data_IF_898696906887
#
_entry.id   IF_898696906887
#
_cell.length_a   1.000
_cell.length_b   1.000
_cell.length_c   1.000
_cell.angle_alpha   90.00
_cell.angle_beta   90.00
_cell.angle_gamma   90.00
#
_symmetry.space_group_name_H-M   'P 1'
#
loop_
_entity.id
_entity.type
_entity.pdbx_description
1 polymer ?
#
# COMPACT_ATOMS: atom_id res chain seq x y z
N UNK A 1 0.03 -2.74 -4.94
CA UNK A 1 0.64 -2.20 -3.59
C UNK A 1 1.82 -2.18 -3.26
N UNK A 2 2.59 -2.36 -4.19
CA UNK A 2 3.90 -2.33 -4.74
C UNK A 2 4.63 -0.97 -4.98
N UNK A 3 5.57 -0.05 -4.43
CA UNK A 3 6.28 0.77 -4.21
C UNK A 3 7.25 1.24 -5.33
N UNK A 4 7.00 0.85 -6.29
CA UNK A 4 8.12 0.81 -7.57
C UNK A 4 7.49 1.15 -9.02
N UNK A 5 7.82 2.09 -9.82
CA UNK A 5 7.53 2.12 -10.94
C UNK A 5 7.52 1.23 -12.15
N UNK A 6 8.71 0.48 -11.32
CA UNK A 6 8.91 -0.89 -12.39
C UNK A 6 7.44 -1.84 -12.18
N UNK A 7 7.22 -1.70 -10.99
CA UNK A 7 6.10 -2.86 -10.42
C UNK A 7 4.38 -2.62 -11.41
N UNK A 8 4.46 -1.47 -11.43
CA UNK A 8 3.35 -0.96 -12.16
C UNK A 8 3.50 -1.17 -13.68
N UNK A 9 4.59 -1.20 -14.47
CA UNK A 9 4.88 -1.31 -15.58
C UNK A 9 4.45 -2.68 -15.60
N UNK A 10 4.80 -3.98 -14.95
CA UNK A 10 4.87 -5.58 -15.06
C UNK A 10 3.24 -5.39 -14.90
N UNK A 11 2.94 -4.74 -13.60
CA UNK A 11 1.09 -4.99 -14.02
C UNK A 11 0.62 -5.02 -14.82
N UNK A 12 0.53 -3.43 -15.79
CA UNK A 12 -0.40 -3.35 -17.00
C UNK A 12 0.56 -4.66 -17.96
N UNK A 13 1.39 -4.54 -18.27
CA UNK A 13 1.90 -6.03 -18.79
C UNK A 13 1.96 -7.18 -19.23
N UNK A 14 1.35 -7.84 -17.72
CA UNK A 14 0.73 -9.08 -17.41
C UNK A 14 -0.74 -9.30 -17.62
N UNK A 15 -1.34 -7.82 -17.79
CA UNK A 15 -2.54 -8.06 -18.01
C UNK A 15 -3.45 -8.95 -19.49
N UNK A 16 -4.04 -9.53 -18.65
CA UNK A 16 -4.89 -10.02 -20.38
C UNK A 16 -6.01 -9.09 -20.86
N UNK A 17 -6.45 -9.12 -22.11
CA UNK A 17 -7.68 -8.59 -22.54
C UNK A 17 -8.79 -8.26 -21.63
N UNK A 18 -9.61 -7.59 -21.67
CA UNK A 18 -10.61 -6.65 -20.40
C UNK A 18 -9.82 -6.39 -19.18
N UNK A 19 -8.54 -6.45 -18.93
CA UNK A 19 -7.94 -6.48 -17.35
C UNK A 19 -8.06 -5.49 -17.18
N UNK A 20 -8.10 -5.21 -15.73
CA UNK A 20 -8.39 -4.01 -14.90
C UNK A 20 -6.83 -3.80 -13.57
N UNK A 21 -6.62 -2.60 -14.02
CA UNK A 21 -4.99 -2.65 -13.37
C UNK A 21 -5.60 -1.15 -11.77
N UNK A 22 -5.97 -1.82 -10.88
CA UNK A 22 -6.12 -0.55 -9.67
C UNK A 22 -5.35 -0.22 -9.04
N UNK A 23 -4.85 1.51 -9.74
CA UNK A 23 -3.35 1.42 -8.90
C UNK A 23 -4.17 2.18 -6.96
N UNK A 24 -3.54 2.21 -6.12
CA UNK A 24 -3.70 1.92 -4.96
C UNK A 24 -2.36 2.59 -4.32
N UNK A 25 -0.63 2.05 -4.27
CA UNK A 25 0.08 2.74 -3.87
C UNK A 25 0.39 4.35 -4.87
N UNK A 26 1.33 4.78 -4.31
CA UNK A 26 1.45 6.22 -4.95
C UNK A 26 3.50 6.09 -4.81
N UNK A 27 3.97 5.11 -5.54
CA UNK A 27 5.45 5.66 -6.29
C UNK A 27 5.54 6.79 -6.78
N UNK A 28 7.10 7.47 -6.32
CA UNK A 28 7.69 8.91 -7.57
C UNK A 28 7.50 8.75 -8.76
N UNK A 29 7.29 9.15 -9.89
CA UNK A 29 7.72 8.61 -11.45
C UNK A 29 6.51 8.26 -11.86
N UNK A 30 6.50 8.07 -13.05
CA UNK A 30 5.19 7.53 -14.09
C UNK A 30 5.10 6.53 -14.23
N UNK A 31 4.04 5.65 -14.77
CA UNK A 31 4.25 4.51 -15.31
C UNK A 31 4.00 4.44 -17.09
N UNK A 32 4.49 3.59 -17.80
CA UNK A 32 4.58 3.91 -19.08
C UNK A 32 3.12 3.07 -19.43
N UNK A 33 2.20 3.53 -20.51
CA UNK A 33 1.24 3.21 -21.37
C UNK A 33 1.53 2.97 -22.33
N UNK A 34 1.44 1.59 -23.25
CA UNK A 34 1.52 1.58 -24.53
C UNK A 34 0.06 1.67 -25.19
N UNK A 35 -0.09 2.34 -26.05
CA UNK A 35 -1.60 2.76 -26.58
C UNK A 35 -2.12 2.11 -27.14
N UNK A 36 -1.35 1.07 -27.90
CA UNK A 36 -1.82 0.41 -28.70
C UNK A 36 -2.55 -0.72 -28.15
N UNK A 37 -2.34 -1.42 -26.98
CA UNK A 37 -1.95 -2.06 -26.01
C UNK A 37 -3.22 -1.73 -25.51
N UNK A 38 -3.64 -1.24 -25.01
CA UNK A 38 -4.65 -0.21 -24.05
C UNK A 38 -5.75 -0.61 -25.01
N UNK A 39 -5.54 0.01 -26.48
CA UNK A 39 -7.01 0.09 -27.14
C UNK A 39 -7.05 -1.23 -27.25
N UNK A 40 -6.11 -1.76 -27.72
CA UNK A 40 -6.71 -3.25 -28.33
C UNK A 40 -7.17 -4.30 -27.43
N UNK A 41 -6.59 -4.36 -26.35
CA UNK A 41 -7.09 -5.54 -25.52
C UNK A 41 -7.84 -4.51 -24.27
N UNK A 42 -8.86 -3.77 -24.87
CA UNK A 42 -9.26 -3.02 -23.98
C UNK A 42 -9.00 -2.64 -22.29
N UNK A 43 -8.34 -2.43 -21.98
CA UNK A 43 -7.52 -1.93 -20.95
C UNK A 43 -7.97 -1.57 -20.05
N UNK A 44 -8.58 -1.29 -18.34
CA UNK A 44 -8.39 -0.30 -17.75
C UNK A 44 -7.65 0.01 -16.62
N UNK A 45 -7.30 1.14 -16.27
CA UNK A 45 -6.62 1.62 -15.47
C UNK A 45 -7.50 2.77 -14.44
N UNK A 46 -7.71 1.99 -13.57
CA UNK A 46 -7.86 2.89 -12.43
C UNK A 46 -6.95 3.29 -10.52
N UNK A 47 -7.24 4.32 -10.36
CA UNK A 47 -7.19 4.97 -9.01
C UNK A 47 -7.99 4.46 -7.87
N UNK A 48 -7.21 4.26 -6.74
CA UNK A 48 -8.13 4.06 -5.64
C UNK A 48 -7.44 4.78 -4.98
N UNK A 49 -8.17 6.09 -4.17
CA UNK A 49 -7.96 6.65 -3.10
C UNK A 49 -7.78 6.27 -1.57
N UNK A 50 -7.24 5.86 -0.93
CA UNK A 50 -7.60 5.00 0.62
C UNK A 50 -8.61 4.94 1.46
N UNK A 51 -9.54 6.06 1.22
CA UNK A 51 -10.82 4.87 1.72
C UNK A 51 -11.75 6.38 2.11
N UNK A 52 -12.88 6.08 2.45
CA UNK A 52 -14.09 6.98 3.27
C UNK A 52 -13.93 7.20 4.33
N UNK A 53 -14.52 7.82 5.36
CA UNK A 53 -14.96 7.77 6.65
C UNK A 53 -15.49 6.62 7.03
N UNK A 54 -16.50 6.05 6.37
CA UNK A 54 -17.52 5.05 6.41
C UNK A 54 -16.39 3.65 6.65
N UNK A 55 -15.18 3.85 5.30
CA UNK A 55 -14.90 2.57 5.20
C UNK A 55 -13.67 2.64 6.27
N UNK A 56 -13.16 3.60 6.96
CA UNK A 56 -12.62 3.36 7.86
C UNK A 56 -13.30 2.76 9.34
N UNK A 57 -14.69 3.17 9.88
CA UNK A 57 -15.65 2.50 10.44
C UNK A 57 -16.21 1.37 10.50
N UNK A 58 -15.95 0.73 9.48
CA UNK A 58 -16.06 -0.98 8.93
C UNK A 58 -15.14 -1.50 9.06
N UNK A 59 -13.27 -1.04 8.90
CA UNK A 59 -12.34 -1.45 9.22
C UNK A 59 -12.41 -1.40 10.57
N UNK A 60 -12.72 -0.58 11.44
CA UNK A 60 -12.96 -1.03 13.11
C UNK A 60 -13.76 -1.77 13.36
N UNK A 61 -14.66 -2.12 12.96
CA UNK A 61 -15.54 -3.09 13.22
C UNK A 61 -15.03 -4.54 13.23
N UNK A 62 -14.60 -4.46 11.77
CA UNK A 62 -14.24 -5.97 11.36
C UNK A 62 -12.35 -6.17 12.65
N UNK A 63 -12.31 -5.31 13.24
CA UNK A 63 -10.79 -5.25 13.98
C UNK A 63 -11.64 -5.62 15.06
N UNK A 64 -12.48 -5.26 15.45
CA UNK A 64 -13.46 -4.95 17.21
C UNK A 64 -14.38 -6.76 16.66
N UNK A 65 -14.80 -6.92 15.55
CA UNK A 65 -14.98 -8.73 15.38
C UNK A 65 -13.54 -9.69 15.41
N UNK A 66 -12.43 -9.14 15.38
CA UNK A 66 -11.56 -10.34 15.37
C UNK A 66 -10.99 -10.55 14.00
N UNK A 67 -11.70 -10.16 12.76
CA UNK A 67 -11.61 -10.35 11.77
C UNK A 67 -10.16 -9.91 10.87
N UNK A 68 -9.71 -9.41 11.13
CA UNK A 68 -8.41 -8.54 10.95
C UNK A 68 -7.28 -8.16 11.93
N UNK A 69 -6.23 -8.78 12.24
CA UNK A 69 -5.09 -8.65 13.35
C UNK A 69 -3.79 -8.08 12.85
N UNK A 70 -3.83 -6.30 13.00
CA UNK A 70 -2.43 -6.05 12.55
C UNK A 70 -1.55 -6.31 13.24
N UNK A 71 0.00 -6.84 12.60
CA UNK A 71 1.19 -7.27 13.13
C UNK A 71 1.42 -5.85 13.75
N UNK A 72 1.43 -5.52 15.26
CA UNK A 72 2.06 -4.24 15.50
C UNK A 72 3.62 -4.70 16.28
N UNK A 73 4.19 -4.15 16.12
CA UNK A 73 5.73 -3.52 17.38
C UNK A 73 5.88 -2.28 17.89
N UNK A 74 5.44 -2.67 19.21
CA UNK A 74 5.49 -1.29 20.16
C UNK A 74 7.15 -0.74 19.49
N UNK A 75 7.47 0.48 20.09
CA UNK A 75 8.61 1.16 19.99
C UNK A 75 9.04 2.36 21.33
N UNK A 76 9.54 3.19 21.64
CA UNK A 76 9.56 4.42 22.08
C UNK A 76 9.76 5.31 21.47
N UNK A 77 9.52 6.61 21.92
CA UNK A 77 10.18 7.74 20.46
C UNK A 77 11.49 8.04 20.55
N UNK A 78 12.16 7.59 21.46
CA UNK A 78 13.26 7.81 21.10
C UNK A 78 13.97 7.10 19.76
N UNK A 79 13.45 5.93 19.50
CA UNK A 79 14.03 4.93 18.54
C UNK A 79 13.17 5.60 17.50
N UNK A 80 12.42 6.78 17.03
CA UNK A 80 11.75 7.06 15.92
C UNK A 80 12.89 6.47 14.86
N UNK A 81 14.01 7.27 14.98
CA UNK A 81 15.03 7.41 13.55
C UNK A 81 15.38 6.46 13.12
N UNK A 82 15.50 5.07 14.05
CA UNK A 82 15.64 3.68 13.99
C UNK A 82 14.36 3.12 13.18
N UNK A 83 13.37 3.05 13.64
CA UNK A 83 12.50 2.76 13.30
C UNK A 83 11.97 3.24 11.46
N UNK A 84 12.38 4.31 11.20
CA UNK A 84 12.59 5.03 9.84
C UNK A 84 13.62 4.20 9.37
N UNK A 85 14.65 3.99 9.55
CA UNK A 85 15.63 3.41 8.98
C UNK A 85 15.04 1.94 8.65
N UNK A 86 14.86 1.04 9.72
CA UNK A 86 14.17 -0.17 9.51
C UNK A 86 13.24 -0.16 8.07
N UNK A 87 12.42 0.71 8.33
CA UNK A 87 11.38 1.04 6.98
C UNK A 87 11.76 1.27 5.42
N UNK A 88 13.09 2.15 5.50
CA UNK A 88 13.80 2.30 4.31
C UNK A 88 14.17 1.19 3.75
N UNK A 89 14.95 0.42 4.85
CA UNK A 89 15.71 -0.73 4.54
C UNK A 89 15.05 -2.19 4.37
N UNK A 90 13.54 -2.26 4.34
CA UNK A 90 12.48 -3.01 3.83
C UNK A 90 12.47 -4.09 4.64
N UNK A 91 13.49 -3.79 6.23
CA UNK A 91 12.99 -4.69 7.20
C UNK A 91 11.76 -4.77 8.35
N UNK A 92 10.79 -3.87 8.09
CA UNK A 92 9.79 -3.94 9.29
C UNK A 92 8.68 -4.96 8.44
N UNK A 93 8.00 -5.31 8.96
CA UNK A 93 6.76 -6.96 8.91
C UNK A 93 6.00 -6.07 10.14
N UNK A 94 4.36 -6.02 8.66
CA UNK A 94 3.20 -5.10 10.05
C UNK A 94 3.89 -3.76 10.08
N UNK A 95 3.55 -3.35 11.40
CA UNK A 95 3.53 -1.76 11.74
C UNK A 95 4.68 -1.66 13.34
N UNK A 96 5.95 -0.61 12.72
CA UNK A 96 6.01 -0.22 14.02
C UNK A 96 4.99 1.24 14.66
N UNK A 97 4.85 1.15 15.51
CA UNK A 97 4.34 2.33 16.65
C UNK A 97 4.60 2.57 17.72
N UNK A 98 4.61 3.98 17.53
CA UNK A 98 5.12 4.36 18.94
C UNK A 98 4.30 4.65 19.83
N UNK A 99 5.00 4.06 21.48
CA UNK A 99 3.84 4.24 22.25
C UNK A 99 4.28 4.77 23.35
N UNK A 100 3.83 6.03 23.36
CA UNK A 100 4.09 6.95 24.40
C UNK A 100 4.17 7.05 25.99
N UNK A 101 3.67 5.86 26.53
CA UNK A 101 3.47 5.39 27.41
C UNK A 101 4.83 3.98 27.76
N UNK A 102 5.81 3.54 26.72
CA UNK A 102 7.02 3.26 26.74
C UNK A 102 7.92 4.53 27.53
N UNK A 103 8.11 5.23 28.47
CA UNK A 103 9.22 6.27 29.23
C UNK A 103 10.72 5.43 28.81
N UNK A 104 11.49 6.21 29.47
CA UNK A 104 13.27 6.13 29.02
C UNK A 104 13.40 6.05 30.11
#
# INVERSE_FOLDING_TARGET
TAVTTAAFDQAVNSLRPDGRLVAVALPQGDMKLNIAKTVLDGIIVAGSLVGTRQDLAECFQFGAEGKVHPIVRTRKLSEINDMIQELKDNKVVGRNVVDFSLED
#
